data_IF_954963650815
#
_entry.id   IF_954963650815
#
_cell.length_a   1.000
_cell.length_b   1.000
_cell.length_c   1.000
_cell.angle_alpha   90.00
_cell.angle_beta   90.00
_cell.angle_gamma   90.00
#
_symmetry.space_group_name_H-M   'P 1'
#
loop_
_entity.id
_entity.type
_entity.pdbx_description
1 polymer ?
#
# COMPACT_ATOMS: atom_id res chain seq x y z
N UNK A 1 -7.75 15.89 17.56
CA UNK A 1 -6.48 15.09 17.11
C UNK A 1 -6.55 13.64 18.26
N UNK A 2 -6.19 12.96 16.96
CA UNK A 2 -5.97 11.57 17.59
C UNK A 2 -4.99 11.00 17.87
N UNK A 3 -4.67 10.79 18.97
CA UNK A 3 -3.47 9.56 19.73
C UNK A 3 -3.12 8.55 19.10
N UNK A 4 -2.17 7.87 18.14
CA UNK A 4 -2.28 6.82 17.57
C UNK A 4 -1.20 6.18 18.44
N UNK A 5 -0.74 6.11 19.40
CA UNK A 5 0.17 5.46 20.15
C UNK A 5 -0.10 4.11 20.22
N UNK A 6 0.82 3.10 20.41
CA UNK A 6 0.42 1.57 20.83
C UNK A 6 0.41 1.72 22.06
N UNK A 7 -0.49 0.58 23.11
CA UNK A 7 -0.50 0.43 24.50
C UNK A 7 0.92 -0.01 24.84
N UNK A 8 2.10 -0.79 24.40
CA UNK A 8 3.06 -1.23 24.73
C UNK A 8 4.08 -0.27 24.10
N UNK A 9 4.16 0.77 23.12
CA UNK A 9 4.80 1.78 22.15
C UNK A 9 4.35 2.56 21.98
N UNK A 10 5.04 4.33 22.02
CA UNK A 10 4.61 5.58 21.37
C UNK A 10 4.57 5.67 20.17
N UNK A 11 5.70 4.92 19.42
CA UNK A 11 5.46 4.93 17.57
C UNK A 11 4.90 3.64 18.06
N UNK A 12 3.52 4.27 17.30
CA UNK A 12 2.35 2.65 17.30
C UNK A 12 3.07 1.95 15.71
N UNK A 13 2.38 1.17 15.18
CA UNK A 13 2.13 0.44 13.78
C UNK A 13 0.90 0.16 12.96
N UNK A 14 1.09 -0.38 11.79
CA UNK A 14 -0.31 -0.20 11.45
C UNK A 14 -1.20 -1.33 11.66
N UNK A 15 -0.77 -2.78 12.71
CA UNK A 15 -1.56 -3.45 13.36
C UNK A 15 -2.05 -3.15 14.37
N UNK A 16 -1.17 -2.74 15.43
CA UNK A 16 -1.87 -1.87 16.81
C UNK A 16 -2.79 -0.55 16.50
N UNK A 17 -2.67 -0.52 15.72
CA UNK A 17 -3.55 1.11 15.16
C UNK A 17 -4.71 0.70 14.16
N UNK A 18 -4.85 0.28 13.50
CA UNK A 18 -5.24 -0.73 12.91
C UNK A 18 -6.41 -1.74 13.82
N UNK A 19 -6.27 -2.51 14.91
CA UNK A 19 -6.70 -2.88 16.01
C UNK A 19 -7.65 -1.81 16.46
N UNK A 20 -7.15 -0.96 17.02
CA UNK A 20 -7.46 -0.26 18.24
C UNK A 20 -8.55 1.02 17.14
N UNK A 21 -8.65 0.80 15.55
CA UNK A 21 -9.94 1.57 14.85
C UNK A 21 -10.72 0.38 14.77
N UNK A 22 -10.65 -0.76 14.77
CA UNK A 22 -11.63 -1.89 14.35
C UNK A 22 -12.63 -1.90 15.40
N UNK A 23 -11.74 -1.84 16.73
CA UNK A 23 -12.11 -2.34 17.99
C UNK A 23 -12.56 -2.00 18.87
N UNK A 24 -11.87 -0.12 19.30
CA UNK A 24 -11.96 0.61 20.05
C UNK A 24 -10.79 0.38 21.02
N UNK A 25 -10.00 -0.71 20.98
CA UNK A 25 -9.12 -1.00 22.20
C UNK A 25 -7.70 -0.97 21.79
N UNK A 26 -7.01 0.12 22.70
CA UNK A 26 -5.48 -0.08 22.62
C UNK A 26 -5.22 -2.02 22.47
N UNK A 27 -4.04 -2.17 21.40
CA UNK A 27 -3.23 -3.68 21.56
C UNK A 27 -1.47 -3.80 21.49
N UNK A 28 -1.05 -4.61 21.73
CA UNK A 28 0.45 -4.55 21.49
C UNK A 28 0.52 -4.32 20.02
N UNK A 29 1.82 -4.04 19.64
CA UNK A 29 2.43 -3.55 18.20
C UNK A 29 2.51 -5.48 17.87
N UNK A 30 2.08 -5.51 16.26
CA UNK A 30 1.84 -6.76 15.35
C UNK A 30 0.78 -7.28 15.92
N UNK A 31 -0.12 -6.87 16.49
CA UNK A 31 -1.12 -7.72 16.86
C UNK A 31 -2.55 -7.48 15.90
N UNK A 32 -3.29 -8.44 15.62
CA UNK A 32 -4.28 -8.31 14.44
C UNK A 32 -5.27 -8.46 15.66
N UNK A 33 -6.85 -7.87 15.63
CA UNK A 33 -7.84 -8.07 16.06
C UNK A 33 -7.86 -8.52 17.44
N UNK A 34 -6.72 -8.70 18.36
CA UNK A 34 -6.35 -8.89 19.86
C UNK A 34 -6.24 -8.75 20.94
N UNK A 35 -7.01 -8.46 22.35
CA UNK A 35 -5.95 -8.08 23.28
C UNK A 35 -4.43 -7.66 23.14
N UNK A 36 -3.46 -6.71 23.89
CA UNK A 36 -2.64 -6.45 24.17
C UNK A 36 -2.05 -8.19 24.69
N UNK A 37 -2.81 -8.88 25.50
CA UNK A 37 -2.30 -9.73 25.72
C UNK A 37 -1.87 -11.59 25.01
N UNK A 38 -2.40 -11.07 23.66
CA UNK A 38 -2.45 -12.09 22.43
C UNK A 38 -3.38 -13.14 23.03
N UNK A 39 -4.15 -13.10 23.52
CA UNK A 39 -5.35 -13.93 24.10
C UNK A 39 -6.43 -14.48 23.70
N UNK A 40 -7.08 -13.12 23.50
CA UNK A 40 -8.72 -13.26 23.18
C UNK A 40 -9.01 -12.09 22.45
N UNK A 41 -9.54 -12.72 20.89
CA UNK A 41 -10.28 -12.00 19.79
C UNK A 41 -11.02 -10.88 20.11
N UNK A 42 -10.74 -9.61 19.85
CA UNK A 42 -11.44 -8.30 20.21
C UNK A 42 -12.64 -8.25 19.23
N UNK A 43 -13.58 -8.23 19.21
CA UNK A 43 -14.88 -7.84 18.32
C UNK A 43 -14.90 -6.84 17.52
N UNK A 44 -14.34 -7.01 16.32
CA UNK A 44 -14.40 -5.65 15.21
C UNK A 44 -15.84 -4.62 14.93
N UNK A 45 -15.69 -3.71 14.36
CA UNK A 45 -17.06 -2.89 13.89
C UNK A 45 -17.63 -3.61 12.82
N UNK A 46 -16.59 -4.11 11.65
CA UNK A 46 -17.18 -4.80 10.57
C UNK A 46 -17.87 -6.06 11.25
N UNK A 47 -17.57 -7.04 11.96
CA UNK A 47 -18.65 -8.01 12.35
C UNK A 47 -19.46 -7.21 13.36
N UNK A 48 -19.56 -6.16 13.91
CA UNK A 48 -20.65 -5.78 14.33
C UNK A 48 -21.49 -5.27 13.44
N UNK A 49 -21.03 -4.51 12.44
CA UNK A 49 -22.15 -4.41 10.96
C UNK A 49 -22.92 -5.27 10.48
N UNK A 50 -22.02 -6.51 10.38
CA UNK A 50 -22.49 -8.25 9.84
C UNK A 50 -23.54 -8.68 11.11
N UNK A 51 -23.12 -8.52 12.44
CA UNK A 51 -23.88 -9.14 13.19
C UNK A 51 -25.74 -8.61 13.19
N UNK A 52 -25.48 -7.38 12.74
CA UNK A 52 -26.80 -6.24 12.31
C UNK A 52 -27.47 -6.55 11.17
N UNK A 53 -26.92 -7.56 10.37
CA UNK A 53 -27.15 -7.58 8.88
C UNK A 53 -26.93 -6.76 7.85
N UNK A 54 -25.79 -6.27 8.18
CA UNK A 54 -25.39 -4.65 6.96
C UNK A 54 -24.51 -5.91 5.99
N UNK A 55 -24.53 -5.24 5.02
CA UNK A 55 -23.14 -5.69 4.13
C UNK A 55 -21.90 -5.35 4.77
N UNK A 56 -20.95 -6.43 4.19
CA UNK A 56 -19.74 -5.67 4.87
C UNK A 56 -18.11 -5.89 3.47
N UNK A 57 -17.53 -4.55 3.27
CA UNK A 57 -16.95 -4.29 2.05
C UNK A 57 -15.40 -4.23 2.84
N UNK A 58 -14.38 -5.05 2.61
CA UNK A 58 -12.84 -4.83 2.68
C UNK A 58 -11.98 -3.96 1.87
N UNK A 59 -11.28 -3.23 1.42
CA UNK A 59 -10.56 -2.87 0.37
C UNK A 59 -9.11 -2.04 0.73
N UNK A 60 -8.17 -2.41 0.37
CA UNK A 60 -6.65 -1.66 0.31
C UNK A 60 -5.89 -1.62 -0.85
N UNK A 61 -5.32 -0.93 -0.80
CA UNK A 61 -3.84 -0.66 -2.20
C UNK A 61 -2.82 -1.65 -1.63
N UNK A 62 -2.59 -2.15 -0.50
CA UNK A 62 -1.49 -3.42 -0.17
C UNK A 62 -2.14 -4.88 -0.24
N UNK A 63 -1.68 -5.87 -0.13
CA UNK A 63 -2.25 -7.15 0.08
C UNK A 63 -3.24 -7.57 1.01
N UNK A 64 -4.33 -8.18 0.92
CA UNK A 64 -5.61 -8.14 1.26
C UNK A 64 -5.32 -9.06 3.24
N UNK A 65 -4.36 -9.59 2.58
CA UNK A 65 -4.03 -9.87 4.62
C UNK A 65 -2.86 -9.29 5.11
N UNK A 66 -2.99 -8.05 4.68
CA UNK A 66 -1.94 -6.78 5.31
C UNK A 66 -2.52 -6.46 6.48
N UNK A 67 -1.74 -5.82 7.82
CA UNK A 67 -1.91 -5.51 8.91
C UNK A 67 -3.48 -4.70 9.07
N UNK A 68 -3.48 -3.72 8.06
CA UNK A 68 -5.01 -2.53 8.52
C UNK A 68 -6.29 -3.42 7.84
N UNK A 69 -6.19 -4.15 6.83
CA UNK A 69 -7.31 -4.81 6.82
C UNK A 69 -7.85 -6.20 6.77
N UNK A 70 -6.55 -6.97 7.54
CA UNK A 70 -6.75 -7.57 8.50
C UNK A 70 -7.84 -7.32 9.56
N UNK A 71 -6.93 -6.58 10.77
CA UNK A 71 -7.98 -5.90 11.80
C UNK A 71 -8.78 -5.87 11.59
N UNK A 72 -10.10 -6.28 10.22
CA UNK A 72 -11.51 -5.81 10.50
C UNK A 72 -12.02 -6.81 10.44
N UNK A 73 -11.09 -7.92 9.80
CA UNK A 73 -11.67 -9.64 9.69
C UNK A 73 -11.21 -10.72 10.49
N UNK A 74 -10.29 -10.03 10.72
CA UNK A 74 -9.04 -11.61 11.48
C UNK A 74 -8.57 -11.15 12.82
N UNK A 75 -7.97 -12.51 13.29
CA UNK A 75 -7.55 -12.25 14.77
C UNK A 75 -6.32 -13.13 14.89
N UNK A 76 -5.42 -12.63 14.64
CA UNK A 76 -4.21 -13.26 14.74
C UNK A 76 -3.34 -12.50 15.83
N UNK A 77 -1.86 -13.08 16.50
CA UNK A 77 -1.33 -12.88 17.66
C UNK A 77 0.11 -12.42 16.76
N UNK A 78 0.00 -12.22 15.92
CA UNK A 78 1.42 -11.66 14.69
C UNK A 78 0.84 -11.02 13.54
N UNK A 79 0.89 -9.71 13.26
CA UNK A 79 0.67 -9.35 11.39
C UNK A 79 1.69 -10.57 10.33
N UNK A 80 2.44 -10.93 10.70
CA UNK A 80 3.24 -12.16 9.41
C UNK A 80 2.43 -13.24 9.85
N UNK A 81 1.37 -14.14 10.18
CA UNK A 81 0.68 -15.25 9.96
C UNK A 81 -0.76 -14.34 8.69
N UNK A 82 0.04 -14.41 7.37
CA UNK A 82 -0.53 -14.14 6.14
C UNK A 82 -1.19 -14.85 5.65
N UNK A 83 -0.72 -16.25 6.04
CA UNK A 83 -2.00 -17.62 6.02
C UNK A 83 -3.12 -17.65 6.43
N UNK A 84 -2.70 -17.46 7.56
CA UNK A 84 -4.08 -17.93 8.54
C UNK A 84 -4.81 -16.38 9.06
N UNK A 85 -4.36 -15.26 8.36
CA UNK A 85 -5.05 -14.17 8.33
C UNK A 85 -5.99 -14.44 7.10
N UNK A 86 -5.07 -14.86 5.97
CA UNK A 86 -6.12 -15.35 4.74
C UNK A 86 -7.08 -16.18 4.95
N UNK A 87 -6.96 -17.45 5.72
CA UNK A 87 -8.31 -18.10 6.15
C UNK A 87 -9.37 -17.90 6.87
N UNK A 88 -8.78 -16.72 7.74
CA UNK A 88 -9.94 -15.53 8.43
C UNK A 88 -10.82 -15.13 7.38
N UNK A 89 -10.26 -14.70 6.14
CA UNK A 89 -11.17 -14.11 5.23
C UNK A 89 -12.20 -14.59 4.71
N UNK A 90 -11.69 -16.17 4.89
CA UNK A 90 -12.81 -17.12 4.56
C UNK A 90 -14.22 -17.24 5.55
N UNK A 91 -14.01 -16.99 6.74
CA UNK A 91 -14.74 -17.46 7.97
C UNK A 91 -15.34 -16.05 8.23
N UNK A 92 -15.28 -15.08 7.55
CA UNK A 92 -16.00 -13.78 8.39
C UNK A 92 -17.26 -13.78 7.43
N UNK A 93 -17.49 -14.14 6.59
CA UNK A 93 -18.60 -13.95 5.79
C UNK A 93 -19.13 -12.53 5.35
N UNK A 94 -18.15 -11.83 5.36
CA UNK A 94 -18.37 -10.69 4.65
C UNK A 94 -18.20 -10.71 2.98
N UNK A 95 -18.91 -9.70 2.44
CA UNK A 95 -19.06 -9.67 1.18
C UNK A 95 -18.65 -9.33 0.12
N UNK A 96 -17.26 -8.37 0.52
CA UNK A 96 -16.41 -7.82 -0.61
C UNK A 96 -15.07 -7.85 -0.09
N UNK A 97 -13.91 -8.46 -0.68
CA UNK A 97 -13.01 -7.95 -0.47
C UNK A 97 -12.45 -7.27 -2.01
N UNK A 98 -11.87 -5.94 -1.86
CA UNK A 98 -10.95 -5.57 -2.89
C UNK A 98 -9.46 -5.11 -2.87
N UNK A 99 -8.53 -5.22 -3.84
CA UNK A 99 -7.66 -4.35 -4.24
C UNK A 99 -6.49 -5.46 -4.14
N UNK A 100 -5.35 -5.57 -3.85
CA UNK A 100 -4.44 -6.46 -3.88
C UNK A 100 -4.70 -7.96 -3.50
N UNK A 101 -3.66 -9.02 -3.38
CA UNK A 101 -3.78 -10.18 -3.67
C UNK A 101 -3.47 -10.39 -2.29
N UNK A 102 -3.35 -12.34 -2.18
CA UNK A 102 -2.70 -12.92 -0.62
C UNK A 102 -1.31 -12.68 -1.17
N UNK A 103 -1.03 -12.60 0.21
CA UNK A 103 0.98 -12.65 -0.16
C UNK A 103 1.78 -14.13 -0.26
N UNK A 104 0.63 -14.66 0.37
CA UNK A 104 1.32 -16.00 0.70
C UNK A 104 0.24 -17.45 0.20
N UNK A 105 -0.17 -17.05 -1.10
CA UNK A 105 -1.61 -18.20 -1.09
C UNK A 105 -1.88 -19.12 -0.53
N UNK A 106 -0.36 -19.91 -0.73
CA UNK A 106 -0.41 -21.42 -0.74
C UNK A 106 0.67 -21.71 0.53
N UNK A 107 0.68 -20.75 1.69
CA UNK A 107 2.07 -20.41 3.10
C UNK A 107 3.00 -19.86 2.35
N UNK A 108 4.07 -19.61 3.59
CA UNK A 108 5.16 -19.06 3.22
C UNK A 108 5.97 -20.25 2.17
N UNK A 109 5.67 -21.90 2.89
CA UNK A 109 6.74 -22.83 2.58
C UNK A 109 5.84 -23.90 0.81
N UNK A 110 4.73 -22.91 0.58
CA UNK A 110 3.96 -23.24 -0.53
C UNK A 110 3.40 -24.94 -0.59
N UNK A 111 3.23 -25.36 1.04
CA UNK A 111 2.92 -26.40 1.36
C UNK A 111 1.07 -26.53 1.75
N UNK A 112 0.78 -25.64 1.87
CA UNK A 112 -0.58 -25.32 2.49
C UNK A 112 -1.87 -25.21 1.23
N UNK A 113 -3.27 -25.59 1.22
CA UNK A 113 -3.92 -25.13 0.10
C UNK A 113 -4.02 -24.13 -0.09
N UNK A 114 -4.25 -23.96 -1.48
CA UNK A 114 -4.31 -22.36 -1.90
C UNK A 114 -5.67 -22.00 -1.89
N UNK A 115 -5.59 -20.37 -1.14
CA UNK A 115 -6.54 -19.66 -0.65
C UNK A 115 -7.15 -19.13 -1.66
N UNK A 116 -7.22 -18.93 -3.36
CA UNK A 116 -7.80 -18.35 -4.22
C UNK A 116 -9.04 -20.03 -4.37
N UNK A 117 -8.58 -21.10 -4.04
CA UNK A 117 -9.40 -22.17 -4.58
C UNK A 117 -10.28 -22.40 -3.12
N UNK A 118 -9.89 -21.93 -2.09
CA UNK A 118 -10.71 -21.87 -1.16
C UNK A 118 -11.75 -20.95 -0.70
N UNK A 119 -11.41 -19.45 -1.11
CA UNK A 119 -12.15 -18.62 -1.67
C UNK A 119 -13.79 -18.64 -2.72
N UNK A 120 -12.65 -19.81 -3.99
CA UNK A 120 -14.38 -19.87 -5.01
C UNK A 120 -14.87 -21.17 -3.99
N UNK A 121 -14.50 -21.93 -3.36
CA UNK A 121 -15.02 -23.23 -3.01
C UNK A 121 -16.21 -22.28 -1.91
N UNK A 122 -16.14 -21.23 -1.16
CA UNK A 122 -16.67 -20.69 -0.45
C UNK A 122 -18.11 -19.54 -1.25
N UNK A 123 -18.17 -19.71 -2.35
CA UNK A 123 -19.00 -19.01 -3.47
C UNK A 123 -18.77 -17.70 -3.55
N UNK A 124 -17.16 -17.27 -3.43
CA UNK A 124 -16.92 -16.02 -4.00
C UNK A 124 -16.87 -15.92 -5.25
N UNK A 125 -17.24 -15.00 -6.12
CA UNK A 125 -17.00 -14.64 -7.10
C UNK A 125 -15.65 -14.11 -7.60
N UNK A 126 -14.41 -14.53 -8.18
CA UNK A 126 -13.22 -13.91 -8.17
C UNK A 126 -12.74 -13.05 -8.91
N UNK A 127 -12.82 -11.55 -9.16
CA UNK A 127 -12.82 -10.96 -10.28
C UNK A 127 -11.06 -10.45 -10.35
N UNK A 128 -10.60 -10.68 -11.48
CA UNK A 128 -9.00 -10.43 -12.05
C UNK A 128 -9.02 -10.33 -13.85
N UNK A 129 -9.90 -9.51 -14.34
CA UNK A 129 -10.13 -8.84 -15.99
C UNK A 129 -11.18 -8.01 -15.51
N UNK A 130 -10.63 -6.93 -15.82
CA UNK A 130 -11.69 -5.63 -16.38
C UNK A 130 -12.71 -6.31 -16.85
N UNK A 131 -12.82 -7.22 -18.14
CA UNK A 131 -14.29 -7.08 -18.59
C UNK A 131 -15.22 -8.03 -17.79
N UNK A 132 -14.84 -8.53 -16.37
CA UNK A 132 -15.53 -9.51 -15.29
C UNK A 132 -16.11 -7.76 -14.93
N UNK A 133 -15.03 -7.24 -14.47
CA UNK A 133 -14.75 -6.01 -13.33
C UNK A 133 -15.80 -5.28 -13.63
N UNK A 134 -16.08 -4.79 -15.00
CA UNK A 134 -17.38 -4.02 -15.58
C UNK A 134 -18.59 -4.95 -15.52
N UNK A 135 -19.04 -6.18 -15.60
CA UNK A 135 -20.32 -6.63 -15.37
C UNK A 135 -21.07 -7.19 -14.22
N UNK A 136 -20.00 -7.14 -12.97
CA UNK A 136 -20.47 -7.95 -11.68
C UNK A 136 -21.32 -6.86 -11.05
N UNK A 137 -22.28 -7.10 -10.79
CA UNK A 137 -23.56 -6.49 -10.06
C UNK A 137 -23.74 -7.54 -8.88
N UNK A 138 -24.73 -6.45 -7.61
CA UNK A 138 -25.22 -7.37 -6.36
C UNK A 138 -25.60 -8.78 -6.66
N UNK A 139 -25.86 -9.13 -7.42
CA UNK A 139 -25.76 -10.63 -7.38
C UNK A 139 -24.82 -11.68 -7.87
N UNK A 140 -23.60 -10.88 -8.14
CA UNK A 140 -22.32 -11.36 -7.83
C UNK A 140 -21.08 -11.54 -6.68
N UNK A 141 -22.16 -11.14 -5.65
CA UNK A 141 -21.94 -11.11 -3.95
C UNK A 141 -21.85 -12.69 -3.60
N UNK A 142 -21.14 -13.16 -2.80
CA UNK A 142 -20.16 -12.84 -2.23
C UNK A 142 -18.81 -12.31 -3.45
N UNK A 143 -18.28 -11.38 -3.22
CA UNK A 143 -16.93 -11.10 -4.22
C UNK A 143 -15.55 -10.78 -4.07
N UNK A 144 -14.27 -11.48 -4.76
CA UNK A 144 -12.92 -10.76 -4.41
C UNK A 144 -12.68 -10.31 -5.76
N UNK A 145 -12.43 -9.08 -5.61
CA UNK A 145 -11.59 -8.61 -7.08
C UNK A 145 -10.32 -8.23 -6.39
N UNK A 146 -9.23 -8.85 -7.20
CA UNK A 146 -8.06 -8.36 -7.48
C UNK A 146 -7.32 -7.92 -8.06
N UNK A 147 -6.53 -6.94 -8.69
CA UNK A 147 -6.02 -6.18 -8.88
C UNK A 147 -5.20 -7.61 -10.34
N UNK A 148 -5.35 -7.15 -11.55
CA UNK A 148 -4.88 -8.02 -12.48
C UNK A 148 -3.42 -7.80 -12.23
N UNK A 149 -2.49 -6.60 -12.14
CA UNK A 149 -1.26 -6.43 -11.93
C UNK A 149 -0.69 -6.04 -10.64
N UNK A 150 -0.10 -7.27 -9.97
CA UNK A 150 0.60 -7.18 -8.42
C UNK A 150 2.04 -7.02 -8.72
N UNK A 151 2.58 -6.20 -7.67
CA UNK A 151 3.78 -6.40 -7.01
C UNK A 151 4.60 -7.49 -6.63
N UNK A 152 5.48 -7.18 -6.04
CA UNK A 152 6.24 -8.59 -5.33
C UNK A 152 5.71 -9.26 -4.35
N UNK A 153 4.92 -7.60 -3.45
CA UNK A 153 4.56 -8.01 -2.23
C UNK A 153 2.84 -8.43 -2.43
N UNK A 154 1.92 -8.93 -3.30
CA UNK A 154 0.76 -8.75 -4.15
C UNK A 154 -0.03 -7.56 -3.60
N UNK A 155 0.99 -6.34 -3.82
CA UNK A 155 0.49 -4.96 -3.43
C UNK A 155 -0.06 -4.61 -5.27
N UNK A 156 -0.84 -3.59 -5.27
CA UNK A 156 -1.34 -2.85 -6.40
C UNK A 156 0.06 -2.06 -6.87
N UNK A 157 0.00 -2.07 -8.35
CA UNK A 157 1.06 -0.87 -8.51
C UNK A 157 0.91 0.54 -7.46
N UNK A 158 1.73 0.99 -7.28
CA UNK A 158 1.76 3.01 -7.38
C UNK A 158 0.27 3.19 -8.01
N UNK A 159 0.01 4.21 -7.72
CA UNK A 159 -1.17 5.56 -8.35
C UNK A 159 -0.13 5.75 -9.93
N UNK A 160 1.13 6.30 -9.71
CA UNK A 160 1.85 6.46 -10.94
C UNK A 160 2.62 5.60 -11.65
N UNK A 161 2.23 4.66 -11.43
CA UNK A 161 3.27 3.47 -12.38
C UNK A 161 1.77 2.69 -12.69
N UNK A 162 0.69 3.28 -12.28
CA UNK A 162 -0.69 2.40 -12.94
C UNK A 162 -0.43 2.37 -14.89
N UNK A 163 -0.80 0.85 -14.77
CA UNK A 163 -1.09 0.46 -16.45
C UNK A 163 -2.06 0.09 -16.98
N UNK A 164 -2.53 0.41 -18.04
CA UNK A 164 -3.86 -0.49 -18.87
C UNK A 164 -3.86 -1.71 -18.25
N UNK A 165 -5.31 -1.66 -17.87
CA UNK A 165 -5.64 -2.97 -17.48
C UNK A 165 -5.77 -3.04 -15.94
N UNK A 166 -4.58 -2.26 -15.31
CA UNK A 166 -4.81 -2.17 -13.58
C UNK A 166 -6.02 -1.64 -12.69
N UNK A 167 -6.20 -2.16 -12.03
CA UNK A 167 -7.51 -1.61 -11.18
C UNK A 167 -7.11 -0.58 -10.32
N UNK A 168 -7.93 0.51 -10.08
CA UNK A 168 -7.89 1.77 -9.25
C UNK A 168 -8.52 1.40 -7.82
N UNK A 169 -7.38 2.19 -6.92
CA UNK A 169 -8.55 1.79 -5.46
C UNK A 169 -10.28 2.66 -5.58
N UNK A 170 -9.92 3.92 -6.42
CA UNK A 170 -11.34 4.75 -6.57
C UNK A 170 -12.20 4.01 -7.18
N UNK A 171 -11.43 3.12 -8.07
CA UNK A 171 -12.40 2.83 -9.12
C UNK A 171 -12.91 1.65 -8.44
N UNK A 172 -12.34 0.35 -7.46
CA UNK A 172 -12.54 -0.79 -6.80
C UNK A 172 -14.35 0.32 -5.77
N UNK A 173 -13.71 1.42 -5.04
CA UNK A 173 -14.52 2.05 -3.76
C UNK A 173 -15.56 2.34 -4.87
N UNK A 174 -16.00 2.76 -6.28
CA UNK A 174 -17.16 3.03 -6.58
C UNK A 174 -17.75 1.44 -6.87
N UNK A 175 -17.19 0.86 -7.54
CA UNK A 175 -18.23 -0.31 -7.98
C UNK A 175 -18.01 -1.37 -6.10
N UNK A 176 -17.64 -1.35 -5.22
CA UNK A 176 -17.79 -2.07 -3.70
C UNK A 176 -19.15 -1.11 -3.63
N UNK A 177 -18.90 0.13 -3.14
CA UNK A 177 -20.68 1.12 -3.40
C UNK A 177 -21.70 0.70 -4.23
N UNK A 178 -21.21 0.41 -5.29
CA UNK A 178 -22.75 0.08 -5.94
C UNK A 178 -23.22 -1.41 -5.49
N UNK A 179 -21.89 -2.52 -5.18
CA UNK A 179 -22.69 -3.65 -4.93
C UNK A 179 -22.88 -4.18 -3.61
N UNK A 180 -22.58 -3.06 -2.61
CA UNK A 180 -23.16 -3.24 -0.82
C UNK A 180 -24.05 -2.58 -1.08
N UNK A 181 -24.62 -1.44 -1.61
CA UNK A 181 -25.55 -0.53 -1.40
C UNK A 181 -27.09 -1.24 -0.95
N UNK A 182 -28.07 -1.68 -0.16
CA UNK A 182 -28.50 -2.14 -0.14
C UNK A 182 -29.46 -1.77 1.09
N UNK A 183 -30.95 -2.17 1.40
CA UNK A 183 -31.94 -1.50 2.98
C UNK A 183 -31.40 -1.86 4.40
N UNK A 184 -30.43 -2.56 4.25
CA UNK A 184 -29.38 -2.53 5.66
C UNK A 184 -28.47 -1.66 5.64
N UNK A 185 -28.46 -1.29 4.99
CA UNK A 185 -26.69 -0.78 4.72
C UNK A 185 -25.49 -1.44 5.26
N UNK A 186 -24.52 -0.96 4.91
CA UNK A 186 -23.33 -1.81 4.36
C UNK A 186 -21.62 -0.84 5.57
N UNK A 187 -20.77 -1.64 5.90
CA UNK A 187 -20.01 -1.09 6.10
C UNK A 187 -19.18 -1.40 5.06
N UNK A 188 -17.77 -0.31 4.75
CA UNK A 188 -16.58 -0.78 4.22
C UNK A 188 -15.28 0.13 4.83
N UNK A 189 -14.35 -0.67 5.21
CA UNK A 189 -13.24 -0.15 5.54
C UNK A 189 -11.88 0.12 4.05
N UNK A 190 -11.98 1.29 4.10
CA UNK A 190 -10.88 1.73 2.20
C UNK A 190 -9.52 1.85 2.65
N UNK A 191 -8.74 1.37 2.48
CA UNK A 191 -7.40 1.94 3.15
C UNK A 191 -6.32 2.14 1.82
N UNK A 192 -5.67 3.25 1.94
CA UNK A 192 -4.46 3.83 0.54
C UNK A 192 -3.52 3.50 1.44
N UNK A 193 -2.78 1.88 2.05
CA UNK A 193 -2.23 1.74 2.47
C UNK A 193 -0.47 1.89 1.52
N UNK A 194 -0.57 2.46 0.40
CA UNK A 194 0.76 2.78 -0.21
C UNK A 194 1.50 3.86 0.07
N UNK A 195 0.15 4.78 0.48
CA UNK A 195 1.34 6.03 0.95
C UNK A 195 2.20 6.14 2.14
N UNK A 196 2.07 4.95 3.27
CA UNK A 196 3.08 4.16 4.10
C UNK A 196 4.13 3.55 3.44
N UNK A 197 4.40 3.19 2.64
CA UNK A 197 5.53 1.95 1.60
C UNK A 197 5.53 3.21 0.68
N UNK A 198 4.99 4.18 -0.02
CA UNK A 198 6.08 5.12 -0.57
C UNK A 198 6.96 6.28 0.31
N UNK A 199 6.35 6.65 1.53
CA UNK A 199 6.89 7.56 2.75
C UNK A 199 7.87 7.04 3.04
N UNK A 200 7.95 5.34 3.58
CA UNK A 200 9.11 4.56 3.97
C UNK A 200 10.53 4.38 3.04
N UNK A 201 10.03 4.67 1.86
CA UNK A 201 10.81 5.40 0.35
C UNK A 201 11.33 6.37 0.22
N UNK A 202 11.16 7.54 1.19
CA UNK A 202 11.26 9.44 0.77
C UNK A 202 10.98 8.96 -0.59
N UNK A 203 9.68 8.60 -1.05
CA UNK A 203 9.35 9.12 -2.28
C UNK A 203 8.13 9.82 -2.72
N UNK A 204 8.59 11.26 -2.65
CA UNK A 204 7.48 12.13 -2.18
C UNK A 204 6.50 12.12 -3.54
N UNK A 205 7.08 11.98 -4.64
CA UNK A 205 6.22 12.11 -6.37
C UNK A 205 5.11 11.24 -5.96
N UNK A 206 5.65 9.72 -4.93
CA UNK A 206 4.55 8.32 -5.14
C UNK A 206 3.52 8.80 -3.99
N UNK A 207 4.22 9.50 -2.77
CA UNK A 207 2.98 10.19 -1.95
C UNK A 207 2.37 10.81 -2.24
N UNK A 208 2.77 11.67 -3.08
CA UNK A 208 1.36 12.70 -3.79
C UNK A 208 0.27 11.90 -4.47
N UNK A 209 0.69 11.27 -5.12
CA UNK A 209 0.42 10.29 -6.16
C UNK A 209 -0.92 9.15 -5.57
N UNK A 210 -0.09 8.78 -4.52
CA UNK A 210 -1.49 7.84 -3.38
C UNK A 210 -2.42 8.51 -3.14
N UNK A 211 -2.00 9.41 -2.00
CA UNK A 211 -2.98 10.77 -1.32
C UNK A 211 -4.48 11.15 -2.49
N UNK A 212 -3.70 11.40 -4.08
CA UNK A 212 -4.51 11.95 -5.03
C UNK A 212 -5.43 10.80 -4.86
N UNK A 213 -4.84 9.77 -5.26
CA UNK A 213 -6.00 8.62 -5.28
C UNK A 213 -7.11 8.16 -4.58
N UNK A 214 -6.53 7.76 -2.90
CA UNK A 214 -7.31 8.06 -1.87
C UNK A 214 -8.08 8.88 -1.89
N UNK A 215 -8.17 10.15 -2.47
CA UNK A 215 -8.67 11.38 -2.19
C UNK A 215 -9.91 11.33 -3.64
N UNK A 216 -9.39 10.97 -4.80
CA UNK A 216 -10.54 10.21 -5.67
C UNK A 216 -11.46 9.18 -5.13
N UNK A 217 -10.89 8.33 -4.00
CA UNK A 217 -12.11 7.54 -3.62
C UNK A 217 -12.88 8.03 -2.59
N UNK A 218 -12.57 8.87 -1.74
CA UNK A 218 -13.05 9.51 -0.95
C UNK A 218 -14.05 10.35 -1.83
N UNK A 219 -14.01 11.03 -2.76
CA UNK A 219 -14.85 11.89 -4.09
C UNK A 219 -16.03 10.85 -3.96
N UNK A 220 -16.04 9.69 -4.18
CA UNK A 220 -17.35 8.68 -4.97
C UNK A 220 -17.63 8.28 -3.52
N UNK A 221 -17.29 8.13 -2.27
CA UNK A 221 -17.98 7.74 -0.88
C UNK A 221 -18.90 9.01 -0.55
N UNK A 222 -18.07 10.25 -0.90
CA UNK A 222 -19.05 11.63 -0.63
C UNK A 222 -20.00 11.77 -1.44
N UNK A 223 -19.73 11.47 -2.92
CA UNK A 223 -21.27 11.39 -3.52
C UNK A 223 -22.05 10.30 -3.36
N UNK A 224 -21.81 9.40 -2.59
CA UNK A 224 -22.84 8.08 -1.92
C UNK A 224 -23.66 8.94 -0.82
N UNK A 225 -22.84 9.68 0.25
CA UNK A 225 -22.99 10.48 0.81
C UNK A 225 -24.43 11.75 0.88
N UNK A 226 -23.79 12.23 -0.56
CA UNK A 226 -24.70 13.50 -0.83
C UNK A 226 -26.10 13.24 -0.93
N UNK A 227 -25.92 11.95 -1.30
CA UNK A 227 -27.41 10.96 -1.61
C UNK A 227 -28.13 10.57 -0.59
N UNK A 228 -27.57 10.30 0.04
CA UNK A 228 -28.05 9.28 1.60
C UNK A 228 -27.03 10.54 3.34
N UNK A 229 -27.78 11.36 3.19
CA UNK A 229 -26.50 12.68 4.47
C UNK A 229 -27.20 11.56 5.50
N UNK A 230 -28.74 11.56 5.82
CA UNK A 230 -29.14 11.10 7.33
C UNK A 230 -28.55 9.82 7.75
N UNK A 231 -28.04 8.89 6.77
CA UNK A 231 -28.06 7.86 7.13
C UNK A 231 -26.52 7.13 6.66
N UNK A 232 -25.71 7.89 6.42
CA UNK A 232 -24.26 7.96 5.74
C UNK A 232 -23.09 8.58 6.55
N UNK A 233 -21.95 7.95 7.50
CA UNK A 233 -20.86 8.12 8.28
C UNK A 233 -20.10 8.41 8.17
N UNK A 234 -19.05 9.35 6.85
CA UNK A 234 -17.41 9.23 6.68
C UNK A 234 -16.58 9.83 7.94
N UNK A 235 -15.62 8.26 7.96
CA UNK A 235 -14.50 8.55 8.82
C UNK A 235 -13.16 8.91 8.16
N UNK A 236 -12.67 10.08 7.62
CA UNK A 236 -10.98 10.05 7.23
C UNK A 236 -9.79 9.73 8.30
N UNK A 237 -9.29 9.06 8.67
CA UNK A 237 -7.62 9.21 9.12
C UNK A 237 -6.77 8.24 9.12
N UNK A 238 -5.97 8.58 9.74
CA UNK A 238 -4.04 8.08 9.08
C UNK A 238 -4.17 6.81 10.58
N UNK A 239 -3.44 6.01 10.23
CA UNK A 239 -3.20 4.99 11.43
C UNK A 239 -1.69 5.80 12.40
N UNK A 240 -0.94 6.21 11.43
CA UNK A 240 0.19 7.00 11.74
C UNK A 240 0.40 7.99 10.86
N UNK A 241 1.70 8.92 10.68
CA UNK A 241 2.41 9.10 10.05
C UNK A 241 3.36 8.15 9.65
N UNK A 242 4.56 8.39 8.58
CA UNK A 242 5.38 7.78 8.16
C UNK A 242 6.37 8.62 7.86
N UNK A 243 7.56 8.43 7.97
CA UNK A 243 8.97 9.37 6.92
C UNK A 243 9.02 10.64 7.73
N UNK A 244 8.51 11.66 8.80
CA UNK A 244 8.95 12.76 9.13
C UNK A 244 8.70 13.84 7.55
N UNK A 245 7.48 13.35 7.23
CA UNK A 245 7.71 14.58 5.88
C UNK A 245 7.68 15.67 6.32
N UNK A 246 8.46 16.87 5.63
CA UNK A 246 8.36 18.05 5.85
C UNK A 246 8.08 18.90 4.63
N UNK A 247 7.88 20.14 4.54
CA UNK A 247 7.37 21.08 3.73
C UNK A 247 9.01 22.14 3.68
N UNK A 248 10.12 21.81 2.61
CA UNK A 248 11.28 22.21 3.03
C UNK A 248 12.44 22.35 3.98
N UNK A 249 13.47 22.78 4.02
CA UNK A 249 14.32 22.71 4.81
C UNK A 249 15.26 23.90 5.01
N UNK A 250 16.37 24.10 5.81
CA UNK A 250 17.22 24.98 5.85
C UNK A 250 17.55 25.62 5.03
N UNK A 251 17.79 25.35 3.88
CA UNK A 251 18.64 25.72 2.28
C UNK A 251 17.60 26.37 1.79
N UNK A 252 16.13 25.79 1.77
CA UNK A 252 15.58 26.55 0.65
C UNK A 252 14.66 27.56 1.36
N UNK A 253 15.01 27.84 2.94
CA UNK A 253 14.36 28.88 3.47
C UNK A 253 12.75 28.91 3.63
N UNK A 254 12.54 30.06 2.89
CA UNK A 254 10.54 30.23 2.82
C UNK A 254 10.22 29.54 1.16
N UNK A 255 11.51 29.47 0.51
CA UNK A 255 10.88 28.99 -1.06
C UNK A 255 10.61 27.58 -1.06
N UNK A 256 10.02 26.96 -2.40
CA UNK A 256 9.26 25.65 -2.51
C UNK A 256 9.41 25.94 -4.12
N UNK A 257 9.67 24.71 -4.89
CA UNK A 257 9.21 24.42 -6.21
C UNK A 257 8.95 22.91 -6.59
N UNK A 258 7.70 22.82 -5.97
CA UNK A 258 7.11 21.28 -6.31
C UNK A 258 7.08 20.77 -7.70
N UNK A 259 7.51 21.84 -8.72
CA UNK A 259 7.47 21.47 -10.16
C UNK A 259 8.37 20.45 -10.26
N UNK A 260 9.58 20.53 -9.27
CA UNK A 260 10.39 19.33 -9.65
C UNK A 260 9.72 17.91 -9.52
N UNK A 261 8.95 17.45 -8.33
CA UNK A 261 8.21 16.63 -8.16
C UNK A 261 7.58 15.46 -9.38
N UNK A 262 6.75 17.16 -10.12
CA UNK A 262 6.40 16.69 -11.82
C UNK A 262 7.43 15.94 -12.78
N UNK A 263 8.41 16.10 -11.87
CA UNK A 263 10.02 15.10 -13.18
C UNK A 263 9.84 13.76 -12.80
N UNK A 264 9.40 13.41 -11.67
CA UNK A 264 9.87 12.14 -11.13
C UNK A 264 8.25 11.56 -12.11
N UNK A 265 8.79 10.02 -13.22
CA UNK A 265 7.58 9.11 -14.27
C UNK A 265 7.59 8.06 -13.45
N UNK A 266 7.85 7.47 -12.64
CA UNK A 266 8.20 5.98 -11.78
C UNK A 266 8.43 6.41 -10.39
N UNK A 267 7.99 4.93 -9.49
CA UNK A 267 8.10 5.33 -8.04
C UNK A 267 9.65 4.53 -7.79
N UNK A 268 10.00 4.43 -6.70
CA UNK A 268 10.46 3.59 -6.38
C UNK A 268 10.75 1.75 -6.64
N UNK A 269 9.41 1.54 -7.08
CA UNK A 269 9.57 0.27 -7.24
C UNK A 269 9.66 -0.27 -8.49
N UNK A 270 9.06 0.74 -9.72
CA UNK A 270 9.38 0.37 -10.60
C UNK A 270 10.55 0.58 -11.20
N UNK A 271 11.09 1.80 -11.13
CA UNK A 271 12.78 1.85 -11.22
C UNK A 271 13.65 1.07 -10.40
N UNK A 272 13.41 -0.05 -9.25
CA UNK A 272 14.28 -1.06 -8.91
C UNK A 272 14.02 -2.22 -9.46
N UNK A 273 12.60 -2.13 -10.40
CA UNK A 273 12.80 -3.06 -11.14
C UNK A 273 13.01 -3.07 -12.37
N UNK A 274 13.08 -1.70 -13.19
CA UNK A 274 13.76 -1.18 -14.28
C UNK A 274 15.30 -1.95 -14.16
N UNK A 275 16.03 -1.25 -13.29
CA UNK A 275 17.45 -1.28 -12.48
C UNK A 275 18.03 -2.83 -12.87
N UNK A 276 16.87 -3.84 -11.64
CA UNK A 276 17.13 -5.15 -11.68
C UNK A 276 17.14 -5.74 -13.41
N UNK A 277 16.34 -5.66 -14.24
CA UNK A 277 16.26 -5.50 -15.81
C UNK A 277 17.31 -5.63 -16.28
N UNK A 278 18.18 -4.16 -16.07
CA UNK A 278 18.85 -3.84 -16.98
C UNK A 278 20.49 -4.57 -16.57
N UNK A 279 20.22 -4.70 -15.44
CA UNK A 279 21.67 -5.30 -14.67
C UNK A 279 21.47 -6.97 -14.83
N UNK A 280 20.39 -7.88 -15.52
CA UNK A 280 20.17 -8.88 -15.60
C UNK A 280 20.53 -8.84 -17.10
N UNK A 281 20.17 -8.19 -18.04
CA UNK A 281 20.59 -8.59 -19.49
C UNK A 281 22.10 -7.52 -20.02
N UNK A 282 22.86 -6.99 -18.89
CA UNK A 282 23.99 -5.88 -19.32
C UNK A 282 25.26 -7.18 -18.70
N UNK A 283 26.51 -7.57 -18.42
CA UNK A 283 27.04 -8.07 -18.17
C UNK A 283 27.76 -6.91 -17.32
N UNK A 284 28.17 -7.40 -16.00
CA UNK A 284 28.18 -6.30 -14.92
C UNK A 284 29.65 -5.30 -15.49
N UNK A 285 30.60 -5.68 -16.41
CA UNK A 285 31.82 -5.33 -16.74
C UNK A 285 31.71 -3.98 -17.51
N UNK A 286 30.04 -4.15 -18.47
CA UNK A 286 29.70 -3.25 -19.51
C UNK A 286 28.53 -1.97 -18.44
N UNK A 287 27.75 -2.05 -17.69
CA UNK A 287 27.48 -1.76 -16.66
C UNK A 287 28.44 0.10 -16.71
N UNK A 288 27.40 1.11 -17.47
CA UNK A 288 28.00 2.50 -17.07
C UNK A 288 26.94 3.45 -16.48
N UNK A 289 28.00 4.45 -15.74
CA UNK A 289 27.47 5.58 -15.21
C UNK A 289 26.33 6.11 -15.90
N UNK A 290 27.29 6.45 -17.30
CA UNK A 290 26.40 7.33 -18.27
C UNK A 290 25.07 6.97 -18.64
N UNK A 291 24.90 5.61 -18.49
CA UNK A 291 23.87 4.39 -18.77
C UNK A 291 22.93 4.89 -18.14
N UNK A 292 23.07 4.34 -17.19
CA UNK A 292 22.20 4.67 -16.21
C UNK A 292 21.62 5.92 -15.66
N UNK A 293 22.74 7.40 -15.61
CA UNK A 293 22.50 8.84 -15.92
C UNK A 293 21.06 8.74 -17.22
N UNK A 294 21.11 8.12 -18.03
CA UNK A 294 19.96 8.22 -18.67
C UNK A 294 18.77 7.43 -18.80
N UNK A 295 18.97 6.38 -17.56
CA UNK A 295 17.17 6.10 -17.57
C UNK A 295 17.29 7.25 -15.79
N UNK A 296 17.52 7.43 -15.25
CA UNK A 296 17.72 8.60 -13.86
C UNK A 296 17.33 9.82 -14.76
N UNK A 297 17.86 10.49 -16.15
CA UNK A 297 17.23 11.46 -16.64
C UNK A 297 15.70 11.18 -17.37
N UNK A 298 15.15 10.08 -17.81
CA UNK A 298 14.34 9.71 -18.36
C UNK A 298 13.25 9.93 -17.15
N UNK A 299 13.34 8.68 -15.97
CA UNK A 299 12.69 8.89 -14.75
C UNK A 299 12.74 9.25 -13.91
N UNK A 300 13.14 10.79 -13.77
CA UNK A 300 13.27 11.32 -12.65
C UNK A 300 13.81 12.89 -13.42
N UNK A 301 14.18 13.17 -14.58
CA UNK A 301 14.06 14.57 -15.29
C UNK A 301 15.63 15.11 -14.72
N UNK A 302 16.37 14.32 -13.94
CA UNK A 302 17.85 14.79 -13.31
C UNK A 302 19.08 14.58 -14.65
N UNK A 303 19.64 15.85 -15.13
CA UNK A 303 20.43 15.89 -15.36
C UNK A 303 20.12 16.42 -16.83
N UNK A 304 18.40 16.48 -16.93
CA UNK A 304 17.96 16.94 -18.11
C UNK A 304 17.39 18.30 -18.05
N UNK A 305 15.98 17.78 -17.73
CA UNK A 305 14.87 18.86 -17.14
C UNK A 305 15.74 19.85 -16.16
N UNK A 306 15.98 18.96 -14.92
CA UNK A 306 16.85 19.36 -13.64
C UNK A 306 18.56 19.16 -13.61
N UNK A 307 18.87 20.55 -13.62
CA UNK A 307 20.51 20.66 -14.06
C UNK A 307 20.99 20.56 -12.28
N UNK A 308 21.90 19.49 -12.65
CA UNK A 308 22.39 18.59 -11.25
C UNK A 308 23.78 19.44 -10.93
N UNK A 309 23.55 19.93 -9.64
CA UNK A 309 25.24 20.50 -9.12
C UNK A 309 26.45 19.35 -8.78
N UNK A 310 27.28 19.95 -9.08
CA UNK A 310 28.89 18.85 -8.87
C UNK A 310 28.42 17.89 -7.52
N UNK A 311 28.00 18.40 -6.40
CA UNK A 311 27.70 17.84 -5.39
C UNK A 311 26.18 16.37 -5.65
N UNK A 312 25.68 16.69 -6.08
CA UNK A 312 24.75 16.13 -6.67
C UNK A 312 25.16 15.24 -7.78
N UNK A 313 25.95 15.27 -8.55
CA UNK A 313 26.55 14.26 -9.72
C UNK A 313 27.44 13.26 -8.91
N UNK A 314 28.19 13.67 -7.69
CA UNK A 314 29.03 12.95 -6.63
C UNK A 314 28.25 12.02 -6.08
N UNK A 315 27.10 12.55 -5.26
CA UNK A 315 26.44 11.68 -4.53
C UNK A 315 25.50 10.79 -5.44
N UNK A 316 25.02 10.70 -6.51
CA UNK A 316 24.96 9.77 -7.86
C UNK A 316 26.05 9.18 -8.20
N UNK A 317 27.05 9.51 -8.63
CA UNK A 317 28.27 8.46 -8.87
C UNK A 317 28.65 7.20 -7.94
N UNK A 318 28.61 8.16 -6.69
CA UNK A 318 28.36 6.97 -4.72
C UNK A 318 27.17 5.93 -4.98
N UNK A 319 26.21 6.45 -5.24
CA UNK A 319 25.57 5.41 -5.15
C UNK A 319 25.41 4.58 -6.67
N UNK A 320 25.80 4.78 -7.22
CA UNK A 320 26.13 4.02 -8.86
C UNK A 320 27.43 2.84 -8.34
N UNK A 321 28.65 3.46 -7.31
CA UNK A 321 29.92 2.27 -7.42
C UNK A 321 28.54 1.57 -6.09
N UNK A 322 27.80 1.81 -5.08
CA UNK A 322 27.27 0.86 -4.39
C UNK A 322 26.56 -0.13 -5.32
N UNK A 323 25.58 0.30 -5.96
CA UNK A 323 24.68 -0.34 -6.75
C UNK A 323 25.49 -1.23 -7.51
N UNK A 324 26.26 -1.13 -8.00
CA UNK A 324 27.16 -1.93 -8.85
C UNK A 324 28.30 -3.20 -8.07
N UNK A 325 28.77 -2.47 -6.63
CA UNK A 325 29.49 -3.62 -6.07
C UNK A 325 28.92 -4.81 -5.15
N UNK A 326 27.81 -3.93 -5.03
CA UNK A 326 26.76 -5.07 -3.88
C UNK A 326 26.90 -4.86 -2.36
N UNK A 327 28.54 -3.88 -2.00
CA UNK A 327 28.75 -4.09 -0.89
C UNK A 327 27.62 -2.70 0.26
N UNK A 328 27.65 -3.46 1.18
CA UNK A 328 26.74 -2.31 2.06
C UNK A 328 27.89 -1.43 2.84
N UNK A 329 27.99 -0.71 2.78
CA UNK A 329 28.16 1.04 3.66
C UNK A 329 28.12 0.79 4.98
N UNK A 330 29.02 0.25 5.76
CA UNK A 330 29.21 -0.20 6.75
C UNK A 330 29.70 0.11 7.82
N UNK A 331 29.74 1.83 7.39
CA UNK A 331 30.95 3.05 7.55
C UNK A 331 29.70 4.48 8.16
N UNK A 332 29.38 4.57 9.21
CA UNK A 332 27.46 5.49 9.55
C UNK A 332 26.84 5.52 8.78
N UNK A 333 25.88 4.45 8.95
CA UNK A 333 24.09 4.50 8.32
C UNK A 333 23.63 6.18 8.39
N UNK A 334 23.84 7.06 7.51
CA UNK A 334 23.32 7.78 7.13
C UNK A 334 21.16 7.93 6.62
N UNK A 335 20.82 8.03 6.86
CA UNK A 335 18.77 7.86 6.61
C UNK A 335 19.07 7.18 5.35
N UNK A 336 20.16 7.34 4.12
CA UNK A 336 19.84 7.06 2.90
C UNK A 336 20.57 5.70 2.98
N UNK A 337 21.64 5.41 4.29
CA UNK A 337 22.45 3.85 3.78
C UNK A 337 21.32 2.99 4.43
N UNK A 338 20.28 3.48 5.38
CA UNK A 338 19.60 2.10 5.47
C UNK A 338 18.51 2.34 4.54
N UNK A 339 18.02 2.90 3.78
CA UNK A 339 17.55 2.82 2.45
C UNK A 339 17.99 2.01 1.14
N UNK A 340 19.33 1.96 1.22
CA UNK A 340 20.25 1.21 0.47
C UNK A 340 20.29 -0.22 0.37
N UNK A 341 19.58 -0.67 1.60
CA UNK A 341 19.27 -1.77 2.41
C UNK A 341 18.20 -2.74 1.56
N UNK A 342 17.33 -1.50 1.15
CA UNK A 342 16.10 -2.07 0.84
C UNK A 342 15.61 -1.95 -0.75
N UNK A 343 15.95 -0.71 -1.27
CA UNK A 343 15.59 -0.02 -2.56
C UNK A 343 17.54 0.42 -3.13
N UNK A 344 16.90 0.37 -4.38
CA UNK A 344 18.22 0.48 -5.29
C UNK A 344 18.74 1.89 -5.01
N UNK A 345 20.09 1.76 -4.96
CA UNK A 345 21.08 3.40 -4.10
C UNK A 345 20.61 4.48 -4.88
N UNK A 346 20.64 4.04 -6.35
CA UNK A 346 20.78 5.62 -7.31
C UNK A 346 19.28 5.41 -7.81
N UNK A 347 18.63 4.89 -7.26
CA UNK A 347 17.04 5.32 -7.38
C UNK A 347 16.70 6.26 -6.05
N UNK A 348 17.13 5.89 -4.69
CA UNK A 348 16.79 6.51 -3.71
C UNK A 348 17.73 7.73 -3.61
N UNK A 349 19.02 7.91 -3.91
CA UNK A 349 20.08 9.09 -4.55
C UNK A 349 18.89 9.86 -5.32
N UNK A 350 18.36 9.76 -6.57
CA UNK A 350 17.88 10.40 -7.78
C UNK A 350 16.46 10.87 -7.08
N UNK A 351 15.82 10.14 -6.08
CA UNK A 351 14.70 10.94 -5.47
C UNK A 351 14.67 11.71 -4.40
N UNK A 352 16.01 11.91 -3.65
CA UNK A 352 16.49 12.68 -2.38
C UNK A 352 16.91 14.23 -2.82
N UNK A 353 17.22 14.37 -4.43
CA UNK A 353 17.76 15.11 -4.92
C UNK A 353 16.49 16.34 -5.66
#
# INVERSE_FOLDING_TARGET
FAATFAKNRYITCSAAAGTALATGEKTSINTIGMDSARTHPLRTIAERARAKGMKVGIMTTVSIDHATPACFYAHQPDRNMYYEIGTQLLSSGFDFFGGGGFKYPTGKNKDQPDLYQAVAAKGYTIVKEQKVFDTVSVRSLPMMVVNPVLSASSDMPYAMDSVSGSFSLSGIVKKAIEVLDNPKGFFMMVEGGKIDWAAHANDAAAIIGEVLELDKAIGYALEFYRQHPDETLIIVTADHETGGLALGWAGTQYESDFTLLDRQKVSSDLFDAKMKAYKKRTPASMVRFDSVMRMVATDFGLGADIRLSKCEEEQLRRAFRISMSGEKESLCKDENTVLFDIYEPIGVTARRI
#
